data_IF_823547740982
#
_entry.id   IF_823547740982
#
_cell.length_a   1.000
_cell.length_b   1.000
_cell.length_c   1.000
_cell.angle_alpha   90.00
_cell.angle_beta   90.00
_cell.angle_gamma   90.00
#
_symmetry.space_group_name_H-M   'P 1'
#
loop_
_entity.id
_entity.type
_entity.pdbx_description
1 polymer ?
#
# COMPACT_ATOMS: atom_id res chain seq x y z
N UNK A 1 -7.50 7.27 37.19
CA UNK A 1 -6.71 7.86 36.59
C UNK A 1 -5.31 7.09 36.50
N UNK A 2 -4.33 6.33 35.54
CA UNK A 2 -3.20 5.98 35.84
C UNK A 2 -3.22 6.06 33.80
N UNK A 3 -2.54 6.82 33.25
CA UNK A 3 -1.57 7.38 32.04
C UNK A 3 -1.32 6.28 31.53
N UNK A 4 -0.66 5.47 31.01
CA UNK A 4 0.39 4.86 30.34
C UNK A 4 0.72 4.76 28.57
N UNK A 5 0.93 5.71 28.41
CA UNK A 5 1.42 5.86 26.85
C UNK A 5 2.89 5.48 26.24
N UNK A 6 2.98 4.69 25.18
CA UNK A 6 4.20 3.96 25.00
C UNK A 6 4.22 4.19 23.38
N UNK A 7 4.93 5.10 22.96
CA UNK A 7 5.24 5.32 21.66
C UNK A 7 6.40 4.73 21.41
N UNK A 8 6.58 3.64 20.46
CA UNK A 8 7.94 3.04 20.12
C UNK A 8 7.88 3.37 18.36
N UNK A 9 9.10 4.63 18.31
CA UNK A 9 9.78 5.15 16.87
C UNK A 9 10.81 4.17 16.95
N UNK A 10 11.31 3.74 15.29
CA UNK A 10 12.63 3.85 14.65
C UNK A 10 12.72 1.99 14.61
N UNK A 11 13.61 1.85 13.15
CA UNK A 11 14.18 1.94 12.35
C UNK A 11 14.40 1.37 11.15
N UNK A 12 14.21 1.43 10.14
CA UNK A 12 14.58 0.64 8.80
C UNK A 12 16.01 1.44 8.23
N UNK A 13 16.78 0.70 8.40
CA UNK A 13 17.98 1.19 7.84
C UNK A 13 18.07 0.54 6.52
N UNK A 14 18.17 1.65 5.41
CA UNK A 14 18.52 1.02 3.98
C UNK A 14 20.22 1.31 3.67
N UNK A 15 20.70 0.42 3.99
CA UNK A 15 21.96 0.41 3.58
C UNK A 15 22.63 0.50 1.99
N UNK A 16 22.99 1.66 1.81
CA UNK A 16 23.60 1.70 0.62
C UNK A 16 25.08 1.99 0.74
N UNK A 17 25.83 0.92 0.57
CA UNK A 17 27.13 1.14 -0.32
C UNK A 17 27.55 0.65 -1.49
N UNK A 18 27.64 1.94 -1.94
CA UNK A 18 29.16 1.86 -3.36
C UNK A 18 30.19 0.28 -2.92
N UNK A 19 30.63 0.22 -3.85
CA UNK A 19 32.43 -0.38 -3.86
C UNK A 19 32.85 -0.30 -5.08
N UNK A 20 33.44 0.10 -5.75
CA UNK A 20 34.21 0.00 -6.96
C UNK A 20 35.55 -0.18 -6.62
N UNK A 21 35.83 -1.60 -7.58
CA UNK A 21 37.63 -1.99 -7.82
C UNK A 21 37.22 -2.15 -9.01
N UNK A 22 38.33 -1.17 -9.27
CA UNK A 22 39.51 -1.27 -10.68
C UNK A 22 40.88 -2.41 -10.02
N UNK A 23 40.51 -3.41 -11.11
CA UNK A 23 41.77 -4.28 -10.90
C UNK A 23 42.66 -4.66 -12.15
N UNK A 24 43.47 -3.78 -11.93
CA UNK A 24 44.54 -3.79 -13.33
C UNK A 24 45.57 -4.81 -12.80
N UNK A 25 45.67 -6.71 -12.80
CA UNK A 25 47.10 -7.17 -13.04
C UNK A 25 47.35 -7.05 -14.36
N UNK A 26 48.97 -6.56 -14.32
CA UNK A 26 49.96 -7.06 -15.08
C UNK A 26 50.26 -8.03 -15.38
N UNK A 27 50.63 -9.21 -16.31
CA UNK A 27 52.14 -9.70 -17.25
C UNK A 27 51.90 -9.92 -18.74
N UNK A 28 52.50 -8.81 -19.06
CA UNK A 28 53.03 -9.08 -19.96
C UNK A 28 54.03 -10.27 -20.59
N UNK A 29 54.21 -10.87 -21.96
CA UNK A 29 55.59 -11.92 -22.79
C UNK A 29 54.94 -12.39 -24.01
N UNK A 30 55.37 -11.31 -24.65
CA UNK A 30 55.74 -11.70 -26.11
C UNK A 30 55.48 -12.24 -27.08
N UNK A 31 54.88 -12.01 -28.35
CA UNK A 31 55.61 -12.62 -29.27
C UNK A 31 55.07 -11.96 -31.00
N UNK A 32 55.73 -11.08 -31.28
CA UNK A 32 55.72 -11.06 -33.17
C UNK A 32 54.30 -11.21 -34.00
N UNK A 33 54.33 -9.94 -33.99
CA UNK A 33 52.98 -9.56 -36.00
C UNK A 33 53.01 -10.85 -36.62
N UNK A 34 51.97 -10.85 -37.36
CA UNK A 34 51.85 -10.29 -38.93
C UNK A 34 51.02 -9.01 -39.55
N UNK A 35 51.06 -8.22 -40.09
CA UNK A 35 50.49 -7.42 -40.85
C UNK A 35 48.77 -7.31 -40.41
N UNK A 36 48.38 -5.75 -40.28
CA UNK A 36 47.16 -4.92 -40.04
C UNK A 36 46.18 -6.27 -41.72
N UNK A 37 45.44 -7.03 -40.71
CA UNK A 37 44.25 -7.58 -41.56
C UNK A 37 43.19 -6.11 -40.91
N UNK A 38 42.65 -5.71 -41.74
CA UNK A 38 41.48 -4.65 -41.80
C UNK A 38 40.38 -5.11 -40.89
N UNK A 39 40.09 -5.61 -39.97
CA UNK A 39 38.76 -6.34 -39.46
C UNK A 39 38.25 -5.20 -39.20
N UNK A 40 37.27 -4.14 -39.90
CA UNK A 40 36.48 -3.53 -39.56
C UNK A 40 35.40 -4.25 -38.39
N UNK A 41 35.62 -3.97 -37.33
CA UNK A 41 34.59 -4.48 -36.50
C UNK A 41 33.90 -3.52 -36.55
N UNK A 42 32.64 -3.66 -37.37
CA UNK A 42 31.41 -2.69 -37.17
C UNK A 42 30.36 -2.73 -35.94
N UNK A 43 31.12 -2.30 -35.13
CA UNK A 43 30.44 -1.55 -33.89
C UNK A 43 29.10 -1.74 -33.87
N UNK A 44 28.29 -2.34 -33.51
CA UNK A 44 26.72 -2.47 -33.87
C UNK A 44 26.59 -0.21 -33.39
N UNK A 45 25.78 0.17 -34.15
CA UNK A 45 25.31 1.57 -33.77
C UNK A 45 24.92 1.25 -32.05
N UNK A 46 25.48 2.08 -31.57
CA UNK A 46 25.41 2.56 -30.15
C UNK A 46 23.73 2.21 -30.36
N UNK A 47 23.08 1.46 -29.56
CA UNK A 47 21.85 2.16 -29.61
C UNK A 47 21.33 3.25 -29.19
N UNK A 48 20.35 3.95 -29.81
CA UNK A 48 20.14 5.44 -29.21
C UNK A 48 19.98 5.62 -27.81
N UNK A 49 20.57 6.26 -27.31
CA UNK A 49 20.56 7.11 -25.63
C UNK A 49 19.04 7.59 -25.62
N UNK A 50 18.18 6.52 -24.78
CA UNK A 50 17.01 6.78 -24.79
C UNK A 50 17.21 8.45 -24.53
N UNK A 51 15.92 8.97 -25.04
CA UNK A 51 16.15 10.36 -25.51
C UNK A 51 15.93 11.18 -24.32
N UNK A 52 16.16 12.22 -24.16
CA UNK A 52 15.27 12.79 -22.79
C UNK A 52 13.83 13.27 -22.57
N UNK A 53 13.16 13.03 -23.54
CA UNK A 53 11.71 12.54 -23.36
C UNK A 53 11.53 10.94 -22.71
N UNK A 54 12.17 10.56 -23.87
CA UNK A 54 11.24 9.20 -22.58
C UNK A 54 12.65 8.92 -20.91
N UNK A 55 13.10 9.85 -20.99
CA UNK A 55 13.62 9.84 -19.50
C UNK A 55 12.58 10.39 -18.61
N UNK A 56 12.21 11.29 -19.24
CA UNK A 56 11.24 12.30 -18.44
C UNK A 56 10.24 11.36 -18.07
N UNK A 57 9.41 10.65 -19.49
CA UNK A 57 8.23 10.23 -19.50
C UNK A 57 8.15 9.35 -18.06
N UNK A 58 9.62 8.30 -18.14
CA UNK A 58 9.67 7.41 -17.28
C UNK A 58 9.67 7.77 -15.52
N UNK A 59 10.61 9.20 -15.65
CA UNK A 59 10.36 9.66 -14.41
C UNK A 59 9.26 9.93 -13.54
N UNK A 60 8.36 10.75 -14.37
CA UNK A 60 7.11 10.97 -14.16
C UNK A 60 5.59 9.60 -14.42
N UNK A 61 6.10 8.32 -15.10
CA UNK A 61 5.75 7.69 -14.66
C UNK A 61 5.60 7.14 -13.35
N UNK A 62 6.84 6.59 -12.99
CA UNK A 62 7.55 6.51 -11.37
C UNK A 62 7.34 7.55 -10.53
N UNK A 63 7.04 8.69 -10.40
CA UNK A 63 6.29 9.78 -9.58
C UNK A 63 4.73 8.86 -9.56
N UNK A 64 3.89 9.05 -10.57
CA UNK A 64 2.82 8.84 -10.80
C UNK A 64 2.52 7.18 -9.76
N UNK A 65 3.39 6.44 -10.21
CA UNK A 65 3.06 5.10 -9.81
C UNK A 65 3.67 4.93 -7.91
N UNK A 66 4.27 6.08 -7.56
CA UNK A 66 4.48 6.07 -6.38
C UNK A 66 3.28 6.40 -5.37
N UNK A 67 2.75 7.88 -6.05
CA UNK A 67 1.33 8.33 -5.74
C UNK A 67 0.58 7.57 -5.33
N UNK A 68 -0.12 6.64 -6.52
CA UNK A 68 -1.35 5.46 -6.80
C UNK A 68 -0.60 4.83 -5.39
N UNK A 69 0.82 4.42 -5.36
CA UNK A 69 0.95 3.42 -3.95
C UNK A 69 0.37 3.89 -2.82
N UNK A 70 0.78 5.01 -2.41
CA UNK A 70 0.54 5.95 -1.32
C UNK A 70 -1.14 6.16 -1.42
N UNK A 71 -1.94 6.50 -2.42
CA UNK A 71 -3.23 6.48 -2.86
C UNK A 71 -4.26 5.13 -2.24
N UNK A 72 -3.58 4.32 -2.86
CA UNK A 72 -3.95 2.97 -2.44
C UNK A 72 -4.20 2.25 -1.32
N UNK A 73 -2.60 2.51 -0.98
CA UNK A 73 -2.79 1.80 0.35
C UNK A 73 -3.66 2.32 1.29
N UNK A 74 -3.67 3.79 1.29
CA UNK A 74 -4.52 4.71 2.33
C UNK A 74 -6.53 4.29 1.46
N UNK A 75 -6.53 3.85 0.79
CA UNK A 75 -8.09 3.56 0.38
C UNK A 75 -7.97 1.91 0.50
N UNK A 76 -7.23 1.24 1.28
CA UNK A 76 -7.38 -0.09 1.35
C UNK A 76 -7.02 -0.28 3.31
N UNK A 77 -6.47 0.78 3.69
CA UNK A 77 -6.41 1.25 4.96
C UNK A 77 -7.64 1.58 5.54
N UNK A 78 -8.19 2.84 5.04
CA UNK A 78 -9.56 3.28 5.45
C UNK A 78 -10.91 2.44 5.21
N UNK A 79 -11.22 1.52 4.32
CA UNK A 79 -12.12 0.75 4.06
C UNK A 79 -11.78 -0.49 5.31
N UNK A 80 -10.54 -1.42 5.55
CA UNK A 80 -10.35 -2.15 6.53
C UNK A 80 -11.17 -1.35 7.73
N UNK A 81 -10.78 -0.20 8.25
CA UNK A 81 -11.16 0.30 9.36
C UNK A 81 -12.62 0.35 9.40
N UNK A 82 -13.62 1.21 8.09
CA UNK A 82 -14.80 1.32 8.38
C UNK A 82 -15.70 -0.35 8.33
N UNK A 83 -15.32 -1.07 7.77
CA UNK A 83 -15.78 -2.71 8.25
C UNK A 83 -15.43 -3.25 9.57
N UNK A 84 -14.20 -2.83 10.24
CA UNK A 84 -14.27 -2.94 11.24
C UNK A 84 -15.23 -2.49 12.30
N UNK A 85 -15.25 -0.85 12.01
CA UNK A 85 -15.94 -0.64 12.94
C UNK A 85 -17.54 -0.61 12.69
N UNK A 86 -17.84 -1.49 11.80
CA UNK A 86 -19.13 -1.90 11.39
C UNK A 86 -19.35 -3.40 12.30
N UNK A 87 -18.24 -3.95 12.10
CA UNK A 87 -18.34 -5.06 13.21
C UNK A 87 -18.09 -5.11 14.42
N UNK A 88 -17.54 -3.90 15.24
CA UNK A 88 -17.82 -3.65 16.49
C UNK A 88 -18.93 -3.30 16.83
N UNK A 89 -19.62 -2.06 16.09
CA UNK A 89 -20.86 -2.00 16.05
C UNK A 89 -22.41 -2.72 16.62
N UNK A 90 -21.97 -3.64 15.46
CA UNK A 90 -22.78 -5.06 15.47
C UNK A 90 -22.63 -6.28 17.22
N UNK A 91 -21.27 -6.36 16.81
CA UNK A 91 -20.70 -6.96 18.01
C UNK A 91 -21.69 -6.16 19.58
N UNK A 92 -21.33 -5.12 19.46
CA UNK A 92 -21.55 -4.18 20.83
C UNK A 92 -23.19 -4.17 20.46
N UNK A 93 -24.20 -3.88 19.62
CA UNK A 93 -25.81 -4.12 19.34
C UNK A 93 -25.73 -5.56 19.73
N UNK A 94 -25.10 -6.57 19.29
CA UNK A 94 -25.53 -8.07 20.13
C UNK A 94 -24.96 -8.17 21.67
N UNK A 95 -24.35 -7.55 21.86
CA UNK A 95 -23.79 -7.41 23.41
C UNK A 95 -25.31 -6.86 24.40
N UNK A 96 -25.51 -5.78 23.67
CA UNK A 96 -26.54 -5.13 24.35
C UNK A 96 -28.19 -6.22 24.66
N UNK A 97 -28.32 -6.56 23.18
CA UNK A 97 -29.39 -7.43 23.19
C UNK A 97 -29.51 -8.57 23.83
N UNK A 98 -28.32 -9.62 24.16
CA UNK A 98 -27.96 -10.40 25.19
C UNK A 98 -28.69 -10.00 26.56
N UNK A 99 -28.10 -9.12 26.92
CA UNK A 99 -28.13 -8.27 27.98
C UNK A 99 -29.77 -7.91 28.39
N UNK A 100 -30.28 -7.03 27.38
CA UNK A 100 -31.61 -6.62 27.60
C UNK A 100 -32.48 -7.70 27.51
N UNK A 101 -32.53 -8.83 26.47
CA UNK A 101 -33.14 -9.84 26.41
C UNK A 101 -33.06 -11.19 28.18
N UNK A 102 -31.99 -10.62 28.53
CA UNK A 102 -31.84 -11.61 30.05
C UNK A 102 -32.32 -10.34 31.42
N UNK A 103 -32.38 -9.41 31.06
CA UNK A 103 -32.98 -8.26 31.82
C UNK A 103 -34.74 -8.40 31.74
N UNK A 104 -35.73 -8.73 30.51
CA UNK A 104 -36.36 -9.08 30.23
C UNK A 104 -37.42 -9.65 30.55
N UNK A 105 -38.06 -9.49 31.77
CA UNK A 105 -39.77 -10.47 32.38
C UNK A 105 -40.55 -10.24 31.10
N UNK A 106 -41.02 -9.66 30.26
CA UNK A 106 -42.34 -9.03 29.61
C UNK A 106 -41.56 -9.42 28.29
N UNK A 107 -42.92 -9.89 27.67
CA UNK A 107 -43.32 -10.18 25.99
C UNK A 107 -42.81 -8.50 25.30
N UNK A 108 -43.72 -7.38 25.94
CA UNK A 108 -43.22 -6.40 25.44
C UNK A 108 -41.26 -6.02 25.71
N UNK A 109 -41.07 -6.10 26.77
CA UNK A 109 -39.43 -5.69 26.52
C UNK A 109 -38.63 -6.42 25.95
N UNK A 110 -39.15 -8.06 26.00
CA UNK A 110 -38.31 -8.49 24.99
C UNK A 110 -38.70 -7.84 23.31
N UNK A 111 -39.71 -7.48 23.16
CA UNK A 111 -39.99 -6.82 21.59
C UNK A 111 -38.97 -5.59 21.47
N UNK A 112 -39.41 -4.85 22.67
CA UNK A 112 -38.74 -3.41 22.47
C UNK A 112 -36.97 -3.88 21.91
N UNK A 113 -36.42 -4.60 23.11
CA UNK A 113 -35.01 -4.88 22.87
C UNK A 113 -34.71 -5.53 21.40
N UNK A 114 -35.92 -6.54 20.67
CA UNK A 114 -35.71 -6.53 19.32
C UNK A 114 -35.72 -5.59 18.15
N UNK A 115 -36.56 -4.90 18.61
CA UNK A 115 -36.42 -3.27 17.95
C UNK A 115 -35.51 -2.18 18.09
N UNK A 116 -34.88 -2.20 19.03
CA UNK A 116 -33.88 -1.49 19.21
C UNK A 116 -32.68 -1.95 19.00
N UNK A 117 -32.16 -3.51 18.81
CA UNK A 117 -31.42 -4.22 17.85
C UNK A 117 -31.31 -4.28 16.61
N UNK A 118 -32.63 -3.86 16.21
CA UNK A 118 -32.81 -3.87 14.52
C UNK A 118 -32.14 -2.30 14.10
N UNK A 119 -32.86 -1.54 15.14
CA UNK A 119 -32.58 0.01 14.55
C UNK A 119 -30.89 -0.09 14.43
N UNK A 120 -30.23 -0.72 15.79
CA UNK A 120 -28.92 -0.49 15.89
C UNK A 120 -27.92 -0.87 14.91
N UNK A 121 -28.70 -1.82 14.09
CA UNK A 121 -28.51 -2.64 12.87
C UNK A 121 -28.23 -1.71 11.46
N UNK A 122 -29.69 -1.00 11.12
CA UNK A 122 -30.14 0.04 10.35
C UNK A 122 -28.68 0.81 10.50
N UNK A 123 -28.44 1.31 11.43
CA UNK A 123 -27.58 2.75 12.43
C UNK A 123 -26.26 2.44 11.60
N UNK A 124 -25.86 1.31 12.10
CA UNK A 124 -24.07 0.43 11.71
C UNK A 124 -23.91 0.42 10.37
N UNK A 125 -25.48 0.32 9.25
CA UNK A 125 -25.21 -0.27 7.91
C UNK A 125 -24.94 1.42 7.69
N UNK A 126 -25.80 2.38 7.61
CA UNK A 126 -25.72 3.74 7.20
C UNK A 126 -24.45 4.27 7.91
N UNK A 127 -23.98 4.43 8.61
CA UNK A 127 -22.59 4.30 8.98
C UNK A 127 -21.64 3.95 8.51
N UNK A 128 -21.82 2.64 7.67
CA UNK A 128 -20.84 2.02 6.86
C UNK A 128 -21.01 2.34 5.48
N UNK A 129 -21.98 2.58 5.16
CA UNK A 129 -22.15 3.05 3.87
C UNK A 129 -22.08 4.77 3.57
N UNK A 130 -21.95 5.86 4.78
CA UNK A 130 -21.48 6.60 4.70
C UNK A 130 -19.97 6.94 5.09
N UNK A 131 -19.59 6.01 5.39
CA UNK A 131 -17.69 6.38 5.48
C UNK A 131 -17.36 5.39 3.96
N UNK A 132 -17.72 4.74 3.41
CA UNK A 132 -17.69 4.40 1.74
C UNK A 132 -18.06 5.31 0.96
N UNK A 133 -19.09 5.74 1.02
CA UNK A 133 -19.02 7.10 0.52
C UNK A 133 -17.74 8.04 0.28
N UNK A 134 -17.45 8.54 2.09
CA UNK A 134 -16.56 9.29 1.59
C UNK A 134 -14.96 8.68 1.45
N UNK A 135 -15.07 7.49 1.31
CA UNK A 135 -13.59 6.91 0.96
C UNK A 135 -13.71 6.56 -0.87
N UNK A 136 -14.71 6.94 -1.36
CA UNK A 136 -15.25 6.78 -2.58
C UNK A 136 -14.55 5.29 -3.58
N UNK A 137 -13.92 5.68 -4.64
CA UNK A 137 -13.80 4.56 -5.89
C UNK A 137 -12.10 3.86 -4.80
N UNK A 138 -11.88 3.07 -6.10
CA UNK A 138 -10.12 2.99 -5.65
C UNK A 138 -9.89 3.14 -6.50
N UNK A 139 -8.16 3.83 -6.12
CA UNK A 139 -7.06 4.61 -7.14
C UNK A 139 -7.17 3.61 -8.34
N UNK A 140 -7.05 4.64 -9.28
CA UNK A 140 -6.30 3.61 -10.46
C UNK A 140 -4.87 3.60 -11.20
N UNK A 141 -4.37 2.64 -11.23
CA UNK A 141 -3.22 2.23 -11.69
C UNK A 141 -2.65 3.37 -12.77
N UNK A 142 -1.91 3.61 -13.04
CA UNK A 142 -0.76 4.38 -14.23
C UNK A 142 -0.41 3.50 -14.95
N UNK A 143 -0.71 3.58 -16.11
CA UNK A 143 -0.56 2.30 -17.36
C UNK A 143 0.96 2.59 -18.02
N UNK A 144 1.54 4.18 -18.28
CA UNK A 144 2.44 4.34 -19.13
C UNK A 144 2.98 6.21 -18.87
#
# INVERSE_FOLDING_TARGET
MKFSKLLAAGTVVLAVMSGSASAFASTGDTSSAPSATDTSTTLPPKRDRVSAAEREAAAKFRADMLAWQVDFSKWIADRASAIKDHRDSLASASATLKTALAAASTKEARKAAMDAFKSAREAAKAALDAALAVIGERPVRPTR
#
